data_IF_958097298697
#
_entry.id   IF_958097298697
#
_cell.length_a   1.000
_cell.length_b   1.000
_cell.length_c   1.000
_cell.angle_alpha   90.00
_cell.angle_beta   90.00
_cell.angle_gamma   90.00
#
_symmetry.space_group_name_H-M   'P 1'
#
loop_
_entity.id
_entity.type
_entity.pdbx_description
1 polymer ?
#
# COMPACT_ATOMS: atom_id res chain seq x y z
N UNK A 1 14.18 9.46 3.84
CA UNK A 1 14.71 8.41 3.93
C UNK A 1 14.19 6.79 3.03
N UNK A 2 15.06 5.88 2.75
CA UNK A 2 14.14 5.08 1.52
C UNK A 2 13.32 3.98 2.62
N UNK A 3 12.48 3.79 2.14
CA UNK A 3 11.34 2.62 2.61
C UNK A 3 11.18 1.70 1.56
N UNK A 4 11.29 0.32 1.91
CA UNK A 4 11.39 -0.63 0.98
C UNK A 4 9.91 -1.01 1.81
N UNK A 5 8.86 -1.24 0.72
CA UNK A 5 7.51 -1.99 0.61
C UNK A 5 7.90 -2.91 0.05
N UNK A 6 7.40 -4.02 1.15
CA UNK A 6 7.40 -5.54 0.63
C UNK A 6 5.84 -6.01 -0.02
N UNK A 7 6.13 -7.05 -0.13
CA UNK A 7 4.78 -7.89 -0.64
C UNK A 7 3.63 -8.09 0.21
N UNK A 8 2.71 -7.48 0.23
CA UNK A 8 1.59 -7.35 1.48
C UNK A 8 1.95 -6.48 2.22
N UNK A 9 2.74 -5.80 2.33
CA UNK A 9 2.83 -4.09 2.72
C UNK A 9 2.58 -3.00 2.02
N UNK A 10 2.10 -2.11 3.10
CA UNK A 10 1.36 -0.53 2.56
C UNK A 10 2.65 -0.19 3.79
N UNK A 11 3.03 1.53 3.31
CA UNK A 11 3.76 2.31 3.79
C UNK A 11 3.09 3.51 3.21
N UNK A 12 3.25 4.41 4.07
CA UNK A 12 2.40 6.56 4.08
C UNK A 12 3.21 6.94 4.78
N UNK A 13 4.29 7.97 4.23
CA UNK A 13 5.04 9.07 4.68
C UNK A 13 4.35 10.54 4.53
N UNK A 14 4.47 11.26 5.04
CA UNK A 14 4.45 12.63 5.07
C UNK A 14 5.77 13.45 5.45
N UNK A 15 6.82 12.77 5.31
CA UNK A 15 7.98 13.41 5.05
C UNK A 15 8.54 13.42 3.83
N UNK A 16 8.56 14.67 3.08
CA UNK A 16 8.99 15.09 1.67
C UNK A 16 10.75 14.40 1.52
N UNK A 17 11.18 14.11 2.66
CA UNK A 17 12.53 13.71 2.18
C UNK A 17 12.83 11.98 2.08
N UNK A 18 11.76 11.57 2.05
CA UNK A 18 10.81 9.97 2.05
C UNK A 18 11.14 9.57 0.63
N UNK A 19 11.84 8.60 0.11
CA UNK A 19 11.49 7.53 -0.98
C UNK A 19 10.93 6.53 -0.48
N UNK A 20 9.14 6.03 -1.02
CA UNK A 20 8.91 5.11 -1.06
C UNK A 20 9.06 4.22 -2.30
N UNK A 21 9.71 2.63 -2.02
CA UNK A 21 10.24 1.62 -3.00
C UNK A 21 10.08 0.30 -3.20
N UNK A 22 9.11 0.03 -4.52
CA UNK A 22 9.27 -1.74 -3.72
C UNK A 22 9.59 -2.14 -5.40
N UNK A 23 10.33 -3.51 -4.92
CA UNK A 23 11.10 -3.88 -6.33
C UNK A 23 9.94 -6.22 -6.32
N UNK A 24 10.34 -6.27 -7.44
CA UNK A 24 9.79 -7.70 -7.62
C UNK A 24 8.38 -7.37 -8.02
N UNK A 25 7.83 -6.67 -9.07
CA UNK A 25 6.55 -6.32 -8.89
C UNK A 25 6.65 -7.08 -10.49
N UNK A 26 6.12 -8.58 -10.63
CA UNK A 26 5.99 -9.62 -11.48
C UNK A 26 4.89 -9.23 -11.42
N UNK A 27 3.51 -10.39 -11.32
CA UNK A 27 2.29 -10.30 -11.13
C UNK A 27 1.75 -9.69 -10.45
N UNK A 28 2.52 -9.23 -9.39
CA UNK A 28 1.68 -8.37 -8.40
C UNK A 28 1.23 -7.14 -8.78
N UNK A 29 0.76 -6.37 -8.10
CA UNK A 29 0.28 -4.70 -8.31
C UNK A 29 0.97 -3.84 -7.08
N UNK A 30 1.77 -3.04 -7.68
CA UNK A 30 2.27 -1.42 -6.76
C UNK A 30 1.34 -0.37 -7.10
N UNK A 31 0.48 0.26 -6.11
CA UNK A 31 -0.50 0.88 -5.59
C UNK A 31 0.37 2.41 -5.71
N UNK A 32 0.63 3.42 -6.07
CA UNK A 32 1.21 4.81 -5.15
C UNK A 32 0.19 5.92 -5.37
N UNK A 33 0.42 6.39 -4.55
CA UNK A 33 -1.12 7.20 -4.19
C UNK A 33 0.09 8.86 -3.32
N UNK A 34 -0.29 9.93 -3.35
CA UNK A 34 0.17 11.04 -3.51
C UNK A 34 -0.65 12.19 -3.78
N UNK A 35 -0.71 13.23 -2.52
CA UNK A 35 -1.50 14.21 -2.38
C UNK A 35 -0.45 15.45 -2.19
N UNK A 36 -0.39 15.95 -2.90
CA UNK A 36 1.00 17.78 -2.81
C UNK A 36 0.41 18.44 -2.32
N UNK A 37 -1.24 18.84 -1.75
CA UNK A 37 -1.23 19.62 -0.78
C UNK A 37 -0.98 19.59 0.12
N UNK A 38 -1.27 18.20 0.51
CA UNK A 38 -1.15 17.65 2.27
C UNK A 38 0.44 17.57 2.19
N UNK A 39 0.58 16.91 1.25
CA UNK A 39 2.40 16.28 1.36
C UNK A 39 2.80 15.03 1.85
N UNK A 40 1.68 14.39 1.50
CA UNK A 40 1.76 12.81 1.84
C UNK A 40 1.38 11.95 0.72
N UNK A 41 2.66 10.87 0.76
CA UNK A 41 2.70 9.49 -0.14
C UNK A 41 2.51 8.32 0.30
N UNK A 42 2.07 7.66 -0.40
CA UNK A 42 1.63 6.30 0.03
C UNK A 42 1.63 5.34 -0.54
N UNK A 43 2.76 3.73 -0.59
CA UNK A 43 2.85 2.78 -1.76
C UNK A 43 2.84 1.21 -1.04
N UNK A 44 1.61 0.88 -2.05
CA UNK A 44 1.23 -0.60 -1.50
C UNK A 44 1.67 -1.67 -2.38
N UNK A 45 2.23 -2.65 -2.23
CA UNK A 45 2.22 -4.12 -2.88
C UNK A 45 1.25 -5.15 -2.37
N UNK A 46 0.50 -5.31 -3.36
CA UNK A 46 -1.22 -6.32 -3.53
C UNK A 46 -0.31 -7.66 -4.13
N UNK A 47 -0.83 -8.50 -3.81
CA UNK A 47 -0.45 -9.43 -4.32
C UNK A 47 -1.85 -9.84 -5.36
N UNK A 48 -2.94 -9.93 -4.55
CA UNK A 48 -4.17 -10.18 -5.08
C UNK A 48 -5.34 -9.04 -5.25
N UNK A 49 -6.04 -9.71 -6.37
CA UNK A 49 -6.52 -8.45 -6.92
C UNK A 49 -8.05 -7.80 -5.58
N UNK A 50 -8.47 -9.28 -5.19
CA UNK A 50 -10.16 -9.06 -4.28
C UNK A 50 -9.77 -10.00 -3.34
N UNK A 51 -10.07 -9.24 -2.06
CA UNK A 51 -10.52 -9.77 -0.59
C UNK A 51 -11.35 -10.93 -0.47
N UNK A 52 -12.70 -10.97 -1.73
CA UNK A 52 -13.40 -11.87 -1.53
C UNK A 52 -12.74 -12.97 -1.84
N UNK A 53 -11.88 -12.93 -2.35
CA UNK A 53 -11.15 -14.80 -2.76
C UNK A 53 -11.11 -15.35 -1.23
N UNK A 54 -10.63 -14.91 -0.10
CA UNK A 54 -10.64 -15.24 0.78
C UNK A 54 -10.65 -14.36 2.00
N UNK A 55 -11.57 -14.44 2.76
CA UNK A 55 -12.13 -13.10 3.67
C UNK A 55 -11.46 -13.34 5.02
N UNK A 56 -11.44 -14.54 5.28
CA UNK A 56 -10.21 -14.86 6.97
C UNK A 56 -8.91 -14.56 6.57
N UNK A 57 -8.05 -14.84 5.29
CA UNK A 57 -6.87 -14.51 5.04
C UNK A 57 -6.97 -12.88 5.00
N UNK A 58 -7.95 -11.93 4.44
CA UNK A 58 -7.93 -10.57 4.30
C UNK A 58 -8.22 -9.67 5.55
N UNK A 59 -8.70 -10.38 6.57
CA UNK A 59 -8.90 -9.68 7.96
C UNK A 59 -7.38 -10.09 8.43
N UNK A 60 -6.44 -10.86 8.04
CA UNK A 60 -5.36 -11.17 8.67
C UNK A 60 -3.73 -10.09 8.05
N UNK A 61 -4.40 -9.74 6.49
CA UNK A 61 -3.52 -9.52 5.64
C UNK A 61 -3.90 -8.51 5.05
N UNK A 62 -4.45 -7.62 4.87
CA UNK A 62 -5.66 -6.56 4.41
C UNK A 62 -4.56 -5.98 2.92
N UNK A 63 -3.47 -5.75 3.54
CA UNK A 63 -2.19 -5.18 2.10
C UNK A 63 -2.37 -6.38 1.05
N UNK A 64 -2.39 -7.56 1.51
CA UNK A 64 -2.54 -8.48 0.07
C UNK A 64 -3.22 -8.17 -0.49
N UNK A 65 -4.39 -7.48 -0.40
CA UNK A 65 -5.27 -7.37 -1.96
C UNK A 65 -5.97 -6.33 -1.81
N UNK A 66 -5.86 -5.73 -3.12
CA UNK A 66 -6.03 -4.87 -3.88
C UNK A 66 -7.07 -3.96 -3.01
N UNK A 67 -8.25 -4.42 -3.37
CA UNK A 67 -9.36 -3.36 -2.44
C UNK A 67 -9.20 -3.40 -1.30
N UNK A 68 -8.59 -3.91 -0.34
CA UNK A 68 -8.66 -3.65 1.19
C UNK A 68 -7.43 -2.91 1.41
N UNK A 69 -6.40 -3.26 0.56
CA UNK A 69 -5.25 -2.08 0.77
C UNK A 69 -5.26 -1.11 0.14
N UNK A 70 -5.76 -0.91 -0.37
CA UNK A 70 -6.31 0.83 -1.17
C UNK A 70 -7.49 1.78 -0.13
N UNK A 71 -8.48 0.56 0.47
CA UNK A 71 -8.96 1.13 1.78
C UNK A 71 -8.24 1.90 2.82
N UNK A 72 -7.12 0.79 3.20
CA UNK A 72 -6.75 0.96 4.68
C UNK A 72 -5.30 2.10 4.35
N UNK A 73 -4.63 1.90 2.81
CA UNK A 73 -4.13 3.19 2.73
C UNK A 73 -4.70 5.12 2.44
N UNK A 74 -5.98 4.35 2.21
CA UNK A 74 -6.53 6.00 2.49
C UNK A 74 -6.82 6.50 3.70
N UNK A 75 -7.57 5.52 3.99
CA UNK A 75 -7.11 5.71 5.47
C UNK A 75 -6.36 6.45 6.64
N UNK A 76 -5.20 5.62 6.12
CA UNK A 76 -3.53 5.89 6.85
C UNK A 76 -3.21 7.60 6.15
N UNK A 77 -3.77 8.03 5.05
CA UNK A 77 -3.44 8.91 4.31
C UNK A 77 -4.14 10.29 4.89
N UNK A 78 -5.81 10.04 5.74
CA UNK A 78 -5.97 11.10 5.89
C UNK A 78 -6.21 10.69 7.70
N UNK A 79 -5.75 10.07 8.51
CA UNK A 79 -5.55 9.85 9.76
C UNK A 79 -4.03 10.43 10.07
#
# INVERSE_FOLDING_TARGET
>A
MEHIVSISELVVSSDPQDTLVTYSLGSCVGLALHDPVAGVGGLLHAMMPMSSANKDKAAEMPAMYADTGAQMMLQALFD
#
